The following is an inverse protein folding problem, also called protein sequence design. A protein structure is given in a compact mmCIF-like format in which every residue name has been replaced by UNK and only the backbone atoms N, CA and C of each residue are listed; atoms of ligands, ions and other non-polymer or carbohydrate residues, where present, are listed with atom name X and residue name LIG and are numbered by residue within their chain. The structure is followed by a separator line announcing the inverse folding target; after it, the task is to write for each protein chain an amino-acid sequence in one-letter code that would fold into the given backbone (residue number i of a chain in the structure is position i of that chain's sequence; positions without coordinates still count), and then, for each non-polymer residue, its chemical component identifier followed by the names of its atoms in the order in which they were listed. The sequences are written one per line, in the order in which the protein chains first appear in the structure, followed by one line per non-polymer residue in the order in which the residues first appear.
data_IF_005206218991
#
_entry.id   IF_005206218991
#
_cell.length_a   1.000
_cell.length_b   1.000
_cell.length_c   1.000
_cell.angle_alpha   90.00
_cell.angle_beta   90.00
_cell.angle_gamma   90.00
#
_symmetry.space_group_name_H-M   'P 1'
#
loop_
_entity.id
_entity.type
_entity.pdbx_description
1 polymer ?
#
# COMPACT_ATOMS: atom_id res chain seq x y z
N UNK A 1 8.35 -38.38 3.07
CA UNK A 1 8.75 -37.24 3.26
C UNK A 1 8.22 -36.32 2.66
N UNK A 2 7.66 -35.10 3.74
CA UNK A 2 6.85 -34.30 3.12
C UNK A 2 7.49 -32.89 2.45
N UNK A 3 7.60 -32.42 1.47
CA UNK A 3 8.65 -31.21 0.75
C UNK A 3 7.36 -30.02 1.27
N UNK A 4 8.11 -29.80 2.30
CA UNK A 4 7.61 -28.54 3.02
C UNK A 4 7.80 -27.21 2.63
N UNK A 5 6.55 -27.11 1.39
CA UNK A 5 6.94 -26.40 0.70
C UNK A 5 6.19 -24.80 1.34
N UNK A 6 6.77 -24.38 1.76
CA UNK A 6 6.40 -22.76 2.62
C UNK A 6 5.26 -22.13 1.64
N UNK A 7 4.13 -21.67 2.60
CA UNK A 7 3.47 -20.56 1.18
C UNK A 7 4.22 -19.73 0.55
N UNK A 8 4.25 -19.02 -0.32
CA UNK A 8 4.35 -17.44 -0.94
C UNK A 8 4.54 -16.09 0.62
N UNK A 9 3.48 -16.34 1.09
CA UNK A 9 3.76 -15.65 2.28
C UNK A 9 4.49 -16.15 3.40
N UNK A 10 4.72 -17.29 3.03
CA UNK A 10 5.81 -17.27 4.71
C UNK A 10 6.77 -17.01 4.18
N UNK A 11 7.37 -16.95 2.73
CA UNK A 11 8.62 -16.74 2.10
C UNK A 11 8.64 -14.88 1.81
N UNK A 12 7.98 -14.96 2.26
CA UNK A 12 7.84 -13.25 1.85
C UNK A 12 8.50 -12.61 2.50
N UNK A 13 9.35 -11.10 2.51
CA UNK A 13 9.90 -10.21 2.78
C UNK A 13 9.52 -9.54 3.07
N UNK A 14 9.35 -8.26 3.87
CA UNK A 14 8.74 -7.02 3.87
C UNK A 14 9.80 -6.56 3.95
N UNK A 15 9.96 -5.22 3.41
CA UNK A 15 10.93 -4.28 3.73
C UNK A 15 10.39 -3.01 2.96
N UNK A 16 11.11 -2.20 3.79
CA UNK A 16 11.31 -0.27 3.27
C UNK A 16 11.65 -0.48 1.35
N UNK A 17 10.69 0.60 1.17
CA UNK A 17 10.49 1.37 -0.34
C UNK A 17 11.80 2.04 -0.70
N UNK A 18 12.53 1.55 -2.33
CA UNK A 18 13.80 2.12 -1.61
C UNK A 18 13.44 2.87 -3.80
N UNK A 19 14.24 3.73 -3.75
CA UNK A 19 14.13 4.60 -4.96
C UNK A 19 14.20 3.53 -6.17
N UNK A 20 15.13 2.36 -6.10
CA UNK A 20 15.58 1.56 -7.10
C UNK A 20 13.93 0.32 -7.33
N UNK A 21 12.91 0.65 -6.46
CA UNK A 21 11.88 -0.32 -6.66
C UNK A 21 10.97 0.48 -7.63
N UNK A 22 11.11 2.02 -7.90
CA UNK A 22 9.97 2.58 -8.73
C UNK A 22 9.71 1.73 -9.67
N UNK A 23 10.87 1.21 -10.48
CA UNK A 23 10.94 0.28 -12.10
C UNK A 23 9.56 -0.99 -11.66
N UNK A 24 9.94 -1.38 -10.64
CA UNK A 24 8.89 -2.77 -10.60
C UNK A 24 7.64 -2.27 -9.88
N UNK A 25 7.57 -1.58 -9.24
CA UNK A 25 6.82 -0.90 -8.69
C UNK A 25 5.51 -0.50 -9.52
N UNK A 26 6.29 0.38 -10.76
CA UNK A 26 5.21 0.79 -12.29
C UNK A 26 4.29 -0.07 -13.12
N UNK A 27 5.50 -1.65 -12.91
CA UNK A 27 5.23 -2.38 -13.59
C UNK A 27 4.18 -3.65 -13.25
N UNK A 28 4.13 -3.05 -11.68
CA UNK A 28 3.25 -3.94 -11.02
C UNK A 28 1.74 -3.30 -11.50
N UNK A 29 1.90 -2.09 -11.05
CA UNK A 29 0.80 -0.91 -11.08
C UNK A 29 0.07 -0.97 -12.22
N UNK A 30 1.00 -1.26 -13.59
CA UNK A 30 0.66 -1.32 -14.79
C UNK A 30 -0.11 -2.60 -15.17
N UNK A 31 0.42 -3.65 -14.66
CA UNK A 31 -0.38 -4.75 -14.89
C UNK A 31 -1.52 -4.97 -14.19
N UNK A 32 -1.63 -4.06 -13.17
CA UNK A 32 -3.37 -4.45 -12.11
C UNK A 32 -4.14 -3.12 -12.96
N UNK A 33 -3.70 -2.18 -13.67
CA UNK A 33 -4.36 -1.08 -14.29
C UNK A 33 -4.59 -1.70 -15.77
N UNK A 34 -3.83 -2.14 -16.30
CA UNK A 34 -4.07 -2.41 -17.54
C UNK A 34 -3.49 -1.16 -18.33
N UNK A 35 -2.80 -0.48 -17.79
CA UNK A 35 -2.02 0.56 -18.31
C UNK A 35 -0.88 1.15 -18.28
N UNK A 36 -0.39 1.72 -19.19
CA UNK A 36 1.10 1.85 -18.99
C UNK A 36 1.57 3.07 -18.07
N UNK A 37 2.12 2.69 -17.15
CA UNK A 37 2.38 4.00 -15.96
C UNK A 37 2.80 5.15 -16.70
N UNK A 38 2.04 6.89 -16.27
CA UNK A 38 2.32 7.69 -16.12
C UNK A 38 3.79 8.16 -15.54
N UNK A 39 4.65 8.70 -16.62
CA UNK A 39 5.77 9.24 -16.15
C UNK A 39 5.67 9.72 -14.85
N UNK A 40 4.81 10.44 -14.29
CA UNK A 40 4.55 11.01 -12.82
C UNK A 40 4.62 10.17 -11.71
N UNK A 41 3.66 8.55 -11.93
CA UNK A 41 3.75 7.09 -10.80
C UNK A 41 4.92 7.19 -10.47
N UNK A 42 6.01 7.14 -11.50
CA UNK A 42 7.96 6.79 -11.06
C UNK A 42 8.10 8.01 -9.98
N UNK A 43 8.04 8.96 -10.50
CA UNK A 43 8.86 10.25 -9.83
C UNK A 43 7.57 10.61 -8.30
N UNK A 44 6.67 9.88 -8.44
CA UNK A 44 5.93 9.75 -7.08
C UNK A 44 6.67 8.84 -6.13
N UNK A 45 6.72 7.59 -6.98
CA UNK A 45 7.48 6.17 -5.73
C UNK A 45 8.85 6.99 -5.43
N UNK A 46 9.64 7.84 -6.80
CA UNK A 46 10.76 8.15 -5.80
C UNK A 46 10.46 9.07 -4.92
N UNK A 47 9.90 9.86 -5.15
CA UNK A 47 9.88 10.86 -3.53
C UNK A 47 9.23 10.36 -2.04
N UNK A 48 8.32 9.18 -2.28
CA UNK A 48 7.67 8.64 -0.98
C UNK A 48 8.91 8.09 -0.81
N UNK A 49 10.02 7.13 -1.45
CA UNK A 49 11.38 6.47 -1.17
C UNK A 49 12.29 7.24 -0.08
N UNK A 50 12.43 8.73 -0.71
CA UNK A 50 13.40 9.75 -0.02
C UNK A 50 12.68 10.21 1.54
N UNK A 51 11.49 9.88 1.61
CA UNK A 51 10.61 10.07 3.05
C UNK A 51 11.03 9.05 4.09
N UNK A 52 11.76 9.40 5.33
CA UNK A 52 11.76 8.73 6.15
C UNK A 52 10.35 8.52 6.73
N UNK A 53 9.44 9.51 6.64
CA UNK A 53 8.98 9.83 8.04
C UNK A 53 6.97 8.93 7.44
N UNK A 54 7.56 8.16 6.48
CA UNK A 54 6.51 7.74 5.61
C UNK A 54 6.59 6.42 5.70
N UNK A 55 5.57 5.67 6.06
CA UNK A 55 5.61 4.19 5.62
C UNK A 55 5.82 3.62 4.59
N UNK A 56 6.44 3.54 3.46
CA UNK A 56 6.52 2.35 2.85
C UNK A 56 7.17 1.46 2.25
N UNK A 57 6.31 0.23 1.80
CA UNK A 57 7.28 -0.90 1.98
C UNK A 57 6.83 -1.53 0.60
N UNK A 58 7.58 -2.68 0.27
CA UNK A 58 7.90 -3.68 -0.49
C UNK A 58 7.26 -4.82 0.38
N UNK A 59 7.26 -5.74 -0.75
CA UNK A 59 6.91 -7.15 -0.69
C UNK A 59 8.03 -8.30 -1.42
N UNK A 60 8.98 -8.61 -1.31
CA UNK A 60 9.87 -9.53 -1.90
C UNK A 60 9.72 -10.90 -1.82
N UNK A 61 9.68 -11.79 -3.00
CA UNK A 61 9.90 -13.55 -2.55
C UNK A 61 11.12 -13.56 -3.41
N UNK A 62 12.15 -14.35 -2.73
CA UNK A 62 13.28 -14.97 -3.18
C UNK A 62 14.12 -13.29 -4.16
N UNK A 63 13.99 -12.37 -3.53
CA UNK A 63 14.79 -11.31 -4.81
C UNK A 63 14.07 -10.42 -5.71
N UNK A 64 12.67 -10.96 -5.44
CA UNK A 64 12.13 -10.11 -6.28
C UNK A 64 11.10 -9.48 -6.01
N UNK A 65 10.72 -7.94 -6.27
CA UNK A 65 9.27 -7.40 -5.79
C UNK A 65 7.91 -8.10 -6.28
N UNK A 66 7.20 -8.08 -5.65
CA UNK A 66 6.01 -8.79 -5.87
C UNK A 66 4.58 -8.31 -5.30
N UNK A 67 5.26 -6.84 -4.47
CA UNK A 67 3.96 -6.47 -4.30
C UNK A 67 4.47 -4.85 -3.50
N UNK A 68 3.82 -3.60 -3.29
CA UNK A 68 4.19 -2.63 -2.61
C UNK A 68 3.01 -2.04 -1.86
N UNK A 69 3.31 -1.55 -1.00
CA UNK A 69 2.06 -0.10 -0.24
C UNK A 69 3.02 0.86 -0.42
N UNK A 70 2.31 2.10 -0.38
CA UNK A 70 2.64 3.65 -0.23
C UNK A 70 1.41 3.84 0.84
N UNK A 71 2.01 5.02 1.64
CA UNK A 71 1.30 5.66 2.52
C UNK A 71 2.32 6.65 2.46
N UNK A 72 1.22 7.71 3.55
CA UNK A 72 2.18 9.01 3.81
C UNK A 72 1.63 9.60 5.04
N UNK A 73 2.24 10.60 5.89
CA UNK A 73 1.41 11.40 6.73
C UNK A 73 0.84 12.76 6.43
N UNK A 74 -0.52 12.53 6.63
CA UNK A 74 -1.22 13.93 6.16
C UNK A 74 -2.15 14.83 7.74
N UNK A 75 -1.19 16.36 7.75
CA UNK A 75 -1.99 16.61 8.81
C UNK A 75 -2.83 17.80 8.35
N UNK A 76 -4.38 17.07 8.33
CA UNK A 76 -5.44 17.57 8.14
C UNK A 76 -5.74 19.32 8.88
N UNK A 77 -6.58 19.80 8.59
CA UNK A 77 -7.36 20.59 9.70
C UNK A 77 -8.54 20.10 10.35
N UNK A 78 -9.04 20.94 10.63
CA UNK A 78 -10.82 20.70 11.12
C UNK A 78 -10.08 19.75 12.82
N UNK A 79 -9.17 20.28 13.70
CA UNK A 79 -8.66 19.33 14.47
C UNK A 79 -9.07 18.10 14.43
N UNK A 80 -8.23 17.43 13.59
CA UNK A 80 -7.62 16.19 13.32
C UNK A 80 -6.65 16.11 13.50
N UNK A 81 -5.84 14.78 14.15
CA UNK A 81 -4.33 15.01 14.53
C UNK A 81 -3.65 14.81 13.58
N UNK A 82 -2.60 14.29 13.82
CA UNK A 82 -1.82 14.13 12.43
C UNK A 82 -2.14 12.16 12.37
N UNK A 83 -2.61 12.08 11.12
CA UNK A 83 -2.92 10.73 10.61
C UNK A 83 -2.08 10.40 9.66
N UNK A 84 -2.45 8.88 9.05
CA UNK A 84 -1.44 8.39 7.78
C UNK A 84 -2.30 8.26 7.02
N UNK A 85 -2.29 8.07 6.05
CA UNK A 85 -3.39 7.57 4.82
C UNK A 85 -2.05 6.67 3.76
N UNK A 86 -3.14 5.48 3.43
CA UNK A 86 -2.77 4.54 2.36
C UNK A 86 -3.13 5.21 1.26
N UNK A 87 -2.14 5.40 0.10
CA UNK A 87 -2.58 6.10 -1.21
C UNK A 87 -2.71 4.71 -2.29
N UNK A 88 -1.61 4.23 -2.23
CA UNK A 88 -1.45 3.04 -3.20
C UNK A 88 -1.20 1.83 -2.64
N UNK A 89 -1.59 0.72 -3.25
CA UNK A 89 -0.87 -0.65 -3.29
C UNK A 89 -1.17 -1.54 -4.45
N UNK A 90 -0.35 -2.72 -4.56
CA UNK A 90 -0.85 -3.36 -5.58
C UNK A 90 0.06 -4.77 -5.60
N UNK A 91 -0.08 -5.64 -5.82
CA UNK A 91 0.31 -7.34 -5.56
C UNK A 91 0.28 -7.70 -6.97
N UNK A 92 1.35 -8.22 -7.69
CA UNK A 92 1.29 -9.37 -8.61
C UNK A 92 0.06 -10.05 -8.61
N UNK A 93 -0.24 -10.12 -10.20
CA UNK A 93 -1.69 -10.81 -10.36
C UNK A 93 -1.61 -12.33 -9.56
N UNK A 94 -0.28 -12.95 -10.19
CA UNK A 94 0.49 -14.41 -9.89
C UNK A 94 0.17 -14.75 -8.35
N UNK A 95 0.28 -13.81 -7.58
CA UNK A 95 0.63 -13.36 -5.98
C UNK A 95 -0.77 -13.23 -5.18
N UNK A 96 -1.67 -12.99 -6.06
CA UNK A 96 -3.36 -12.27 -5.08
C UNK A 96 -3.07 -13.65 -4.40
N UNK A 97 -4.24 -13.39 -3.41
CA UNK A 97 -4.99 -14.00 -2.27
C UNK A 97 -4.01 -14.84 -1.50
N UNK A 98 -2.52 -14.32 -1.46
CA UNK A 98 -1.53 -15.18 -0.41
C UNK A 98 -1.25 -14.66 0.43
N UNK A 99 -2.08 -13.52 0.45
CA UNK A 99 -1.99 -12.84 2.25
C UNK A 99 -0.78 -11.51 2.17
N UNK A 100 -0.41 -11.46 1.01
CA UNK A 100 0.96 -10.16 0.69
C UNK A 100 0.40 -8.74 1.16
N UNK A 101 -0.71 -8.72 0.52
CA UNK A 101 -1.18 -7.45 0.52
C UNK A 101 -1.97 -6.99 2.13
N UNK A 102 -2.06 -8.30 2.95
CA UNK A 102 -2.16 -7.91 4.80
C UNK A 102 -1.20 -7.52 4.92
N UNK A 103 0.01 -8.69 5.10
CA UNK A 103 1.37 -8.68 5.47
C UNK A 103 2.00 -6.79 5.24
N UNK A 104 2.02 -6.41 4.35
CA UNK A 104 2.64 -4.95 3.88
C UNK A 104 1.77 -3.81 4.88
N UNK A 105 -0.02 -4.39 4.92
CA UNK A 105 -0.29 -3.37 5.39
C UNK A 105 -0.44 -3.60 7.17
N UNK A 106 -0.15 -4.86 7.53
CA UNK A 106 0.11 -4.83 8.65
C UNK A 106 1.88 -4.33 9.04
N UNK A 107 2.69 -4.12 8.57
CA UNK A 107 3.46 -3.42 9.00
C UNK A 107 3.56 -2.23 9.32
N UNK A 108 2.64 -1.48 8.02
CA UNK A 108 2.57 0.25 8.44
C UNK A 108 1.85 0.64 9.31
N UNK A 109 0.82 -0.43 9.52
CA UNK A 109 0.04 -0.33 10.83
C UNK A 109 0.91 -0.61 11.78
N UNK A 110 2.07 -1.40 12.03
CA UNK A 110 2.84 -1.30 13.15
C UNK A 110 3.79 -0.49 13.28
N UNK A 111 4.13 0.14 11.63
CA UNK A 111 5.05 1.52 12.31
C UNK A 111 3.98 2.60 12.72
N UNK A 112 3.03 3.32 12.30
CA UNK A 112 2.43 3.82 11.97
C UNK A 112 1.80 3.81 13.95
N UNK A 113 1.56 2.61 14.37
CA UNK A 113 1.48 2.82 15.49
C UNK A 113 2.86 3.05 16.68
N UNK A 114 3.88 2.48 16.33
CA UNK A 114 5.41 2.81 16.57
C UNK A 114 5.63 4.64 17.22
N UNK A 115 5.06 5.34 16.08
CA UNK A 115 5.86 6.58 15.67
C UNK A 115 4.36 7.28 16.67
N UNK A 116 3.59 6.80 17.21
CA UNK A 116 1.99 7.88 18.17
C UNK A 116 1.54 7.97 16.93
N UNK A 117 0.88 7.29 15.63
CA UNK A 117 0.15 8.16 15.02
C UNK A 117 -1.22 7.06 15.17
N UNK A 118 -2.68 7.39 15.49
CA UNK A 118 -3.88 6.94 15.89
C UNK A 118 -4.55 6.78 15.12
N UNK A 119 -4.61 6.87 13.58
CA UNK A 119 -5.35 6.39 12.61
C UNK A 119 -4.75 6.26 11.39
N UNK A 120 -5.01 5.41 10.72
CA UNK A 120 -4.91 5.35 9.27
C UNK A 120 -6.19 5.07 8.42
N UNK A 121 -6.09 5.72 7.15
CA UNK A 121 -7.28 6.42 6.07
C UNK A 121 -6.80 5.59 5.18
N UNK A 122 -7.68 5.65 4.21
CA UNK A 122 -8.03 5.23 2.90
C UNK A 122 -8.77 5.93 1.97
N UNK A 123 -8.97 5.62 0.97
CA UNK A 123 -10.45 6.24 0.01
C UNK A 123 -10.25 4.73 -1.03
N UNK A 124 -11.26 4.16 -1.06
CA UNK A 124 -12.06 2.95 -1.54
C UNK A 124 -13.16 3.18 -2.57
N UNK A 125 -12.88 2.93 -3.94
CA UNK A 125 -14.24 3.52 -5.10
C UNK A 125 -15.11 2.64 -4.50
N UNK A 126 -16.77 2.98 -4.67
CA UNK A 126 -17.83 2.20 -4.20
C UNK A 126 -17.84 1.02 -5.25
N UNK A 127 -17.27 1.10 -6.25
CA UNK A 127 -17.51 0.12 -7.57
C UNK A 127 -15.74 -0.96 -7.57
N UNK A 128 -15.49 -1.11 -6.51
CA UNK A 128 -14.03 -1.93 -5.93
C UNK A 128 -14.83 -2.44 -5.03
N UNK A 129 -15.52 -3.54 -4.85
CA UNK A 129 -15.92 -4.35 -3.64
C UNK A 129 -14.82 -5.20 -3.07
N UNK A 130 -13.75 -5.77 -3.55
CA UNK A 130 -12.66 -6.70 -3.80
C UNK A 130 -11.72 -6.06 -2.92
N UNK A 131 -11.36 -4.56 -3.05
CA UNK A 131 -10.65 -3.53 -2.41
C UNK A 131 -11.37 -3.31 -1.02
N UNK A 132 -12.49 -2.97 -0.96
CA UNK A 132 -13.26 -2.62 0.32
C UNK A 132 -13.52 -3.84 0.68
N UNK A 133 -14.05 -5.22 0.53
CA UNK A 133 -13.60 -6.25 0.96
C UNK A 133 -12.22 -6.30 2.20
N UNK A 134 -10.98 -6.29 1.11
CA UNK A 134 -10.00 -6.14 1.62
C UNK A 134 -9.76 -5.62 3.11
N UNK A 135 -9.46 -4.17 2.97
CA UNK A 135 -9.68 -3.19 3.92
C UNK A 135 -10.38 -3.31 5.15
N UNK A 136 -11.74 -3.97 4.94
CA UNK A 136 -12.56 -4.49 6.36
C UNK A 136 -12.29 -5.76 6.54
N UNK A 137 -11.50 -6.69 5.59
CA UNK A 137 -10.62 -7.71 6.74
C UNK A 137 -9.28 -7.26 7.73
N UNK A 138 -8.91 -6.37 7.37
CA UNK A 138 -7.70 -5.75 7.99
C UNK A 138 -8.01 -4.65 9.34
N UNK A 139 -9.98 -4.30 9.64
CA UNK A 139 -10.43 -3.84 10.64
C UNK A 139 -10.35 -2.37 10.42
N UNK A 140 -10.41 -1.81 8.82
CA UNK A 140 -11.09 -0.77 8.37
C UNK A 140 -12.71 -0.32 8.20
N UNK A 141 -13.09 0.16 8.81
CA UNK A 141 -14.68 0.80 9.06
C UNK A 141 -14.93 2.52 8.24
N UNK A 142 -15.77 2.61 8.06
CA UNK A 142 -16.20 3.66 7.49
C UNK A 142 -15.26 4.88 8.48
N UNK A 143 -15.04 5.60 8.36
CA UNK A 143 -14.54 7.08 9.03
C UNK A 143 -15.99 7.92 8.91
N UNK A 144 -15.37 9.11 10.14
CA UNK A 144 -16.35 10.30 9.98
C UNK A 144 -16.53 11.23 9.19
N UNK A 145 -15.92 11.15 7.85
CA UNK A 145 -14.96 12.03 7.04
C UNK A 145 -15.97 12.00 5.50
N UNK A 146 -16.45 12.35 4.72
CA UNK A 146 -16.55 12.00 3.21
C UNK A 146 -15.61 13.05 2.10
N UNK A 147 -15.49 11.96 1.38
CA UNK A 147 -14.58 12.94 0.21
C UNK A 147 -15.40 13.59 -0.49
N UNK A 148 -14.85 14.69 -0.44
CA UNK A 148 -15.69 16.21 -2.06
C UNK A 148 -14.77 15.82 -2.77
N UNK A 149 -15.16 16.29 -4.27
CA UNK A 149 -14.20 16.42 -5.51
C UNK A 149 -15.39 17.04 -6.19
N UNK A 150 -14.45 18.36 -6.99
CA UNK A 150 -14.98 19.32 -7.66
C UNK A 150 -14.04 19.00 -8.80
N UNK A 151 -14.49 18.97 -10.48
CA UNK A 151 -13.88 19.57 -11.28
C UNK A 151 -13.27 20.88 -11.68
N UNK A 152 -12.06 20.52 -12.33
CA UNK A 152 -11.88 22.31 -12.37
C UNK A 152 -11.06 22.66 -13.67
N UNK A 153 -11.61 21.65 -14.38
CA UNK A 153 -11.61 21.61 -16.03
C UNK A 153 -12.75 22.05 -16.44
#
# INVERSE_FOLDING_TARGET
MGDNMSSPAEKTVIRKLKIEDADEIGKIYGAIMQKTPKADFKSLVKEHAQRNADACFVAEIEGEVVGFMISYILTLGFGMEKSAWIANLGVKPQFMGQGIGASLAGEILRFYRSVGISYVYTSVRWDSPDLLSFFKTLGFDRSEFINLRKSVQ
#
